data_IF_385794662326
#
_entry.id   IF_385794662326
#
_cell.length_a   1.000
_cell.length_b   1.000
_cell.length_c   1.000
_cell.angle_alpha   90.00
_cell.angle_beta   90.00
_cell.angle_gamma   90.00
#
_symmetry.space_group_name_H-M   'P 1'
#
loop_
_entity.id
_entity.type
_entity.pdbx_description
1 polymer ?
#
# COMPACT_ATOMS: atom_id res chain seq x y z
N UNK A 1 -14.63 16.07 4.31
CA UNK A 1 -14.24 14.77 4.80
C UNK A 1 -14.21 13.62 3.45
N UNK A 2 -13.35 12.67 3.52
CA UNK A 2 -12.96 11.65 3.01
C UNK A 2 -13.81 10.76 3.24
N UNK A 3 -14.26 9.67 1.76
CA UNK A 3 -14.51 8.05 2.11
C UNK A 3 -13.81 6.94 1.23
N UNK A 4 -13.88 6.22 2.11
CA UNK A 4 -12.83 5.10 1.52
C UNK A 4 -13.35 3.40 1.80
N UNK A 5 -13.25 2.71 0.91
CA UNK A 5 -13.26 1.45 0.90
C UNK A 5 -12.28 0.71 1.92
N UNK A 6 -12.16 -0.11 2.56
CA UNK A 6 -11.27 -1.04 3.42
C UNK A 6 -11.84 -2.34 3.89
N UNK A 7 -11.54 -3.35 2.91
CA UNK A 7 -11.49 -4.59 3.12
C UNK A 7 -10.86 -5.38 4.22
N UNK A 8 -9.50 -4.68 4.97
CA UNK A 8 -8.43 -5.07 6.18
C UNK A 8 -7.76 -6.49 6.06
N UNK A 9 -7.64 -6.90 4.32
CA UNK A 9 -6.97 -7.66 4.21
C UNK A 9 -5.99 -7.30 2.69
N UNK A 10 -6.48 -6.50 2.09
CA UNK A 10 -5.34 -6.10 0.71
C UNK A 10 -4.87 -4.75 1.04
N UNK A 11 -5.14 -4.30 2.03
CA UNK A 11 -4.13 -2.97 1.84
C UNK A 11 -4.82 -1.71 1.49
N UNK A 12 -5.28 -2.28 0.35
CA UNK A 12 -5.87 -1.25 -0.56
C UNK A 12 -6.68 0.26 0.14
N UNK A 13 -7.28 -0.11 1.32
CA UNK A 13 -7.90 0.98 2.45
C UNK A 13 -6.82 2.47 2.93
N UNK A 14 -5.36 1.67 3.15
CA UNK A 14 -4.70 2.42 3.39
C UNK A 14 -4.03 3.03 2.38
N UNK A 15 -4.31 2.79 1.28
CA UNK A 15 -3.95 3.57 -0.04
C UNK A 15 -4.92 4.45 -0.32
N UNK A 16 -6.25 4.06 -0.33
CA UNK A 16 -6.93 4.90 -0.89
C UNK A 16 -7.75 5.94 0.53
N UNK A 17 -7.06 5.83 1.81
CA UNK A 17 -7.25 6.70 2.94
C UNK A 17 -6.23 7.37 2.75
N UNK A 18 -4.89 7.29 2.44
CA UNK A 18 -3.77 8.37 2.04
C UNK A 18 -4.06 9.29 1.11
N UNK A 19 -4.83 8.58 -0.14
CA UNK A 19 -5.00 9.62 -1.85
C UNK A 19 -6.02 10.68 -0.97
N UNK A 20 -7.38 10.32 0.55
CA UNK A 20 -8.15 11.03 0.56
C UNK A 20 -7.81 12.16 1.38
N UNK A 21 -6.44 11.77 2.43
CA UNK A 21 -6.29 12.50 3.60
C UNK A 21 -5.04 13.40 2.31
N UNK A 22 -4.54 13.38 1.17
CA UNK A 22 -3.76 13.94 0.32
C UNK A 22 -4.37 15.01 -0.12
N UNK A 23 -5.85 14.99 -1.07
CA UNK A 23 -6.40 15.75 -1.32
C UNK A 23 -7.25 16.30 0.39
N UNK A 24 -7.63 16.22 1.22
CA UNK A 24 -7.77 17.14 2.43
C UNK A 24 -6.82 18.38 2.57
N UNK A 25 -5.58 18.25 2.18
CA UNK A 25 -4.43 18.54 2.47
C UNK A 25 -3.85 19.67 1.55
N UNK A 26 -4.72 19.69 0.55
CA UNK A 26 -5.06 21.00 -0.41
C UNK A 26 -3.93 19.82 -1.93
N UNK A 27 -3.35 18.17 -1.69
CA UNK A 27 -2.77 17.95 -3.11
C UNK A 27 -3.89 18.21 -4.27
N UNK A 28 -3.75 17.92 -5.79
CA UNK A 28 -3.92 18.70 -6.77
C UNK A 28 -4.14 16.69 -7.27
N UNK A 29 -4.84 16.80 -8.24
CA UNK A 29 -4.98 15.48 -8.78
C UNK A 29 -4.45 15.27 -9.75
N UNK A 30 -3.73 13.83 -10.58
CA UNK A 30 -2.62 13.74 -11.28
C UNK A 30 -3.81 13.13 -12.27
N UNK A 31 -4.61 14.11 -13.18
CA UNK A 31 -5.39 13.64 -13.93
C UNK A 31 -5.11 13.99 -15.65
N UNK A 32 -3.94 14.80 -16.18
CA UNK A 32 -3.86 14.95 -17.26
C UNK A 32 -4.01 16.11 -18.02
N UNK A 33 -4.69 17.30 -16.90
CA UNK A 33 -5.48 18.09 -17.28
C UNK A 33 -5.08 19.54 -16.46
N UNK A 34 -5.27 20.30 -16.86
CA UNK A 34 -4.06 21.79 -16.63
C UNK A 34 -5.05 22.66 -15.06
N UNK A 35 -5.99 21.98 -15.08
CA UNK A 35 -6.55 22.56 -13.36
C UNK A 35 -6.26 20.99 -12.96
N UNK A 36 -5.54 20.31 -12.94
CA UNK A 36 -4.74 19.23 -12.24
C UNK A 36 -3.36 19.27 -12.58
N UNK A 37 -2.80 18.25 -12.12
CA UNK A 37 -1.70 17.92 -12.94
C UNK A 37 -1.57 17.79 -13.88
N UNK A 38 -0.34 17.89 -15.20
CA UNK A 38 -0.27 17.18 -16.21
C UNK A 38 0.13 15.64 -16.32
N UNK A 39 0.36 15.20 -15.25
CA UNK A 39 0.83 14.15 -14.64
C UNK A 39 -0.60 13.53 -14.67
N UNK A 40 -0.80 12.13 -15.27
CA UNK A 40 -1.78 11.30 -15.11
C UNK A 40 -1.75 10.24 -14.08
N UNK A 41 -0.90 9.42 -14.32
CA UNK A 41 -0.86 7.86 -13.95
C UNK A 41 0.82 7.78 -12.93
N UNK A 42 0.52 6.14 -12.45
CA UNK A 42 1.57 5.72 -11.02
C UNK A 42 1.79 6.67 -9.87
N UNK A 43 1.03 8.09 -9.25
CA UNK A 43 1.46 8.29 -8.43
C UNK A 43 0.34 8.45 -7.23
N UNK A 44 -0.11 8.52 -6.13
CA UNK A 44 -0.74 8.38 -4.97
C UNK A 44 -2.03 9.23 -5.61
N UNK A 45 -2.47 10.39 -6.23
CA UNK A 45 -3.28 11.33 -6.40
C UNK A 45 -3.88 11.22 -7.93
N UNK A 46 -3.35 10.17 -8.43
CA UNK A 46 -3.93 9.34 -10.14
C UNK A 46 -5.03 8.37 -9.40
N UNK A 47 -5.30 7.94 -10.20
CA UNK A 47 -6.53 6.49 -10.50
C UNK A 47 -5.23 5.45 -9.68
N UNK A 48 -5.39 5.08 -8.82
CA UNK A 48 -5.23 3.91 -7.85
C UNK A 48 -5.32 2.32 -9.35
N UNK A 49 -4.39 2.06 -9.42
CA UNK A 49 -4.51 0.35 -9.53
C UNK A 49 -2.85 0.14 -9.70
N UNK A 50 -2.42 -1.35 -9.84
CA UNK A 50 -1.73 -2.28 -9.57
C UNK A 50 0.04 -1.54 -10.19
N UNK A 51 -0.50 -0.52 -10.78
CA UNK A 51 1.31 0.14 -11.35
C UNK A 51 1.28 1.55 -10.29
N UNK A 52 0.54 1.68 -9.36
CA UNK A 52 0.53 2.73 -9.01
C UNK A 52 1.57 3.09 -7.51
N UNK A 53 2.91 3.79 -7.86
CA UNK A 53 3.45 4.42 -7.07
C UNK A 53 2.66 4.76 -5.74
N UNK A 54 2.97 4.99 -4.41
CA UNK A 54 2.25 5.36 -3.61
C UNK A 54 3.10 6.69 -2.91
N UNK A 55 3.46 7.77 -3.46
CA UNK A 55 3.90 9.04 -3.02
C UNK A 55 3.29 9.95 -4.24
N UNK A 56 3.44 11.29 -4.03
CA UNK A 56 2.68 12.17 -4.37
C UNK A 56 3.95 12.41 -5.53
N UNK A 57 2.88 13.02 -6.59
CA UNK A 57 3.88 13.62 -7.67
C UNK A 57 4.29 15.04 -7.17
N UNK A 58 5.16 15.40 -8.29
CA UNK A 58 5.71 16.86 -7.71
C UNK A 58 4.64 18.27 -8.18
N UNK A 59 3.95 17.84 -8.76
CA UNK A 59 2.91 19.00 -8.81
C UNK A 59 1.86 19.00 -7.58
N UNK A 60 1.44 17.50 -7.24
CA UNK A 60 0.06 17.11 -5.73
C UNK A 60 1.57 17.71 -4.82
N UNK A 61 2.71 17.40 -4.85
CA UNK A 61 3.79 17.62 -3.48
C UNK A 61 3.72 19.37 -3.37
N UNK A 62 3.90 20.40 -4.49
CA UNK A 62 4.07 21.67 -4.64
C UNK A 62 2.94 21.81 -4.58
N UNK A 63 1.32 21.57 -4.36
CA UNK A 63 0.06 22.41 -3.78
C UNK A 63 0.04 22.01 -2.64
N UNK A 64 0.31 21.02 -2.34
CA UNK A 64 0.52 20.44 -0.56
C UNK A 64 1.47 21.49 0.01
N UNK A 65 2.70 21.70 0.02
CA UNK A 65 3.12 23.14 0.42
C UNK A 65 2.62 24.33 0.13
N UNK A 66 1.89 24.78 -0.67
CA UNK A 66 1.68 26.19 -0.85
C UNK A 66 0.18 25.99 -0.12
N UNK A 67 -0.89 24.75 0.08
CA UNK A 67 -1.88 24.77 1.17
C UNK A 67 -1.61 25.14 2.73
N UNK A 68 -0.02 24.54 3.09
CA UNK A 68 0.57 24.16 4.43
C UNK A 68 1.16 26.02 4.22
N UNK A 69 1.89 26.57 3.74
CA UNK A 69 2.00 27.97 3.31
C UNK A 69 1.04 29.01 3.83
N UNK A 70 -0.06 28.80 2.99
CA UNK A 70 -1.31 29.20 3.21
C UNK A 70 -2.27 29.89 4.47
N UNK A 71 -1.99 28.33 4.69
CA UNK A 71 -2.84 28.05 6.43
C UNK A 71 -1.60 28.71 7.15
N UNK A 72 -0.88 29.08 7.24
CA UNK A 72 0.12 28.84 8.16
C UNK A 72 -0.11 29.07 9.83
N UNK A 73 -1.13 30.56 9.73
CA UNK A 73 -1.62 30.96 10.55
C UNK A 73 -2.79 30.79 11.03
N UNK A 74 -3.76 29.47 10.39
CA UNK A 74 -4.70 29.32 10.32
C UNK A 74 -5.04 27.70 10.32
N UNK A 75 -4.54 27.46 11.51
CA UNK A 75 -3.88 25.39 11.13
C UNK A 75 -4.16 24.90 12.74
N UNK A 76 -4.85 23.40 12.31
CA UNK A 76 -5.21 22.52 13.63
C UNK A 76 -4.24 21.30 13.76
N UNK A 77 -3.13 21.85 13.00
CA UNK A 77 -1.65 19.99 12.75
C UNK A 77 -0.88 20.90 13.71
N UNK A 78 -0.10 22.04 14.12
CA UNK A 78 0.54 22.60 14.72
C UNK A 78 0.69 21.57 16.29
N UNK A 79 -0.47 20.96 16.74
CA UNK A 79 -0.52 20.59 18.36
C UNK A 79 -0.15 19.52 18.34
N UNK A 80 0.44 19.05 19.06
CA UNK A 80 0.64 17.58 19.69
C UNK A 80 -0.01 16.63 19.91
N UNK A 81 -0.86 15.78 18.87
CA UNK A 81 -1.50 14.55 19.31
C UNK A 81 -1.23 13.60 20.69
N UNK A 82 -1.98 13.28 20.94
CA UNK A 82 -1.38 12.40 22.53
C UNK A 82 -2.40 11.38 21.38
N UNK A 83 -1.08 9.86 21.58
CA UNK A 83 -1.12 8.63 20.80
C UNK A 83 -2.00 8.27 21.06
N UNK A 84 -3.31 7.66 20.39
CA UNK A 84 -4.36 6.70 20.86
C UNK A 84 -3.45 5.27 21.26
N UNK A 85 -2.40 4.64 20.32
CA UNK A 85 -1.41 3.31 20.32
C UNK A 85 0.22 3.82 20.36
N UNK A 86 0.45 3.69 21.28
CA UNK A 86 1.80 3.87 21.81
C UNK A 86 3.02 2.73 21.12
N UNK A 87 4.12 3.22 20.42
CA UNK A 87 4.83 2.59 20.10
C UNK A 87 4.09 1.50 19.34
N UNK A 88 3.32 1.68 17.85
CA UNK A 88 3.03 0.86 17.22
C UNK A 88 3.72 1.15 15.88
N UNK A 89 5.25 0.34 15.83
CA UNK A 89 6.08 -0.02 14.67
C UNK A 89 6.15 -1.09 13.59
N UNK A 90 5.07 -1.70 14.08
CA UNK A 90 4.46 -2.44 13.30
C UNK A 90 3.77 -2.85 12.18
N UNK A 91 4.78 -3.46 10.95
CA UNK A 91 4.93 -3.62 9.60
C UNK A 91 3.68 -4.51 9.18
N UNK A 92 2.86 -3.69 7.77
CA UNK A 92 1.64 -4.16 6.98
C UNK A 92 1.47 -6.36 7.71
N UNK A 93 2.59 -6.49 7.28
CA UNK A 93 2.80 -8.10 7.38
C UNK A 93 1.99 -8.80 9.10
N UNK A 94 2.92 -8.05 9.77
CA UNK A 94 2.45 -8.59 11.26
C UNK A 94 0.84 -8.61 11.53
N UNK A 95 -0.13 -7.54 11.02
CA UNK A 95 -1.23 -7.11 11.09
C UNK A 95 -1.83 -8.34 10.20
N UNK A 96 -1.54 -8.74 9.03
CA UNK A 96 -1.78 -10.16 8.58
C UNK A 96 -2.02 -11.02 8.92
N UNK A 97 -0.61 -11.43 9.34
CA UNK A 97 -0.60 -12.30 10.32
C UNK A 97 -1.41 -12.67 11.62
N UNK A 98 -1.91 -11.39 11.63
CA UNK A 98 -2.84 -11.19 13.55
C UNK A 98 -4.33 -11.50 13.13
N UNK A 99 -4.41 -11.23 11.72
CA UNK A 99 -6.11 -11.07 11.63
C UNK A 99 -6.87 -12.32 10.41
N UNK A 100 -5.76 -13.72 10.48
CA UNK A 100 -5.67 -14.78 9.97
C UNK A 100 -6.72 -16.20 10.79
N UNK A 101 -7.64 -16.45 10.71
CA UNK A 101 -7.94 -17.43 11.44
C UNK A 101 -7.23 -19.02 10.12
N UNK A 102 -6.93 -19.60 10.89
CA UNK A 102 -5.87 -20.65 10.91
C UNK A 102 -4.87 -20.24 9.52
N UNK A 103 -4.34 -18.74 9.39
CA UNK A 103 -2.92 -18.95 8.72
C UNK A 103 -3.08 -18.91 7.53
N UNK A 104 -4.60 -18.94 6.81
CA UNK A 104 -4.64 -18.59 5.78
C UNK A 104 -5.37 -17.41 5.06
N UNK A 105 -4.79 -16.70 3.31
CA UNK A 105 -5.24 -15.45 2.86
C UNK A 105 -5.05 -16.00 1.42
N UNK A 106 -5.91 -15.69 0.36
CA UNK A 106 -5.40 -15.88 -0.91
C UNK A 106 -5.30 -14.39 -1.15
N UNK A 107 -4.18 -14.04 -0.91
CA UNK A 107 -3.56 -12.33 -1.73
C UNK A 107 -4.14 -11.57 -2.95
N UNK A 108 -4.32 -12.90 -4.13
CA UNK A 108 -4.87 -12.61 -5.10
C UNK A 108 -6.23 -11.94 -5.36
N UNK A 109 -7.22 -12.97 -4.35
CA UNK A 109 -8.60 -12.53 -4.29
C UNK A 109 -8.39 -11.79 -3.43
N UNK A 110 -7.65 -11.63 -2.04
CA UNK A 110 -7.96 -10.31 -2.03
C UNK A 110 -7.69 -8.91 -2.19
N UNK A 111 -6.71 -8.59 -3.43
CA UNK A 111 -5.81 -7.68 -3.80
C UNK A 111 -6.88 -7.68 -4.59
N UNK A 112 -7.06 -8.61 -5.76
CA UNK A 112 -7.65 -8.26 -7.03
C UNK A 112 -9.25 -9.22 -6.93
N UNK A 113 -10.29 -8.33 -5.77
CA UNK A 113 -11.58 -9.36 -5.58
C UNK A 113 -12.65 -8.41 -6.70
N UNK A 114 -12.37 -8.09 -7.44
CA UNK A 114 -13.42 -7.94 -8.57
C UNK A 114 -12.85 -8.56 -9.56
N UNK A 115 -11.65 -9.21 -9.29
CA UNK A 115 -11.48 -10.70 -10.24
C UNK A 115 -11.78 -11.67 -10.15
N UNK A 116 -12.23 -12.94 -10.61
CA UNK A 116 -12.22 -14.29 -10.15
C UNK A 116 -10.82 -15.15 -10.36
N UNK A 117 -10.21 -14.47 -9.77
CA UNK A 117 -8.48 -14.64 -9.35
C UNK A 117 -8.11 -15.22 -7.85
N UNK A 118 -7.28 -16.52 -8.01
CA UNK A 118 -6.80 -16.59 -6.87
C UNK A 118 -4.78 -16.79 -6.52
N UNK A 119 -4.60 -17.05 -5.81
CA UNK A 119 -3.03 -17.93 -6.03
C UNK A 119 -2.76 -18.48 -6.72
N UNK A 120 -2.05 -18.78 -7.69
CA UNK A 120 -1.26 -19.94 -8.50
C UNK A 120 -1.07 -20.88 -7.49
N UNK A 121 -0.31 -20.89 -6.05
CA UNK A 121 -0.26 -21.67 -5.41
C UNK A 121 -0.72 -21.37 -4.06
N UNK A 122 -1.34 -22.23 -3.32
CA UNK A 122 -2.15 -22.18 -1.99
C UNK A 122 -0.94 -21.05 -1.20
N UNK A 123 -1.60 -19.98 -1.07
CA UNK A 123 -0.92 -18.64 0.02
C UNK A 123 -1.20 -19.04 1.42
N UNK A 124 -0.16 -19.47 1.89
CA UNK A 124 0.09 -18.96 3.45
C UNK A 124 1.01 -18.62 3.97
N UNK A 125 0.59 -17.93 4.92
CA UNK A 125 1.71 -17.08 6.04
C UNK A 125 2.51 -17.77 5.98
N UNK A 126 3.24 -19.21 6.45
CA UNK A 126 3.84 -19.93 6.63
C UNK A 126 4.77 -20.47 4.98
N UNK A 127 4.31 -20.06 4.20
CA UNK A 127 4.97 -20.13 3.05
C UNK A 127 5.76 -18.98 2.90
N UNK A 128 7.20 -19.29 2.14
CA UNK A 128 8.15 -17.70 1.85
C UNK A 128 8.06 -18.06 0.51
N UNK A 129 7.50 -16.75 0.28
CA UNK A 129 7.79 -16.15 -1.45
C UNK A 129 9.20 -15.44 -1.96
N UNK A 130 10.50 -16.11 -2.24
CA UNK A 130 11.82 -15.26 -2.28
C UNK A 130 11.60 -13.73 -3.23
N UNK A 131 10.64 -13.74 -3.84
CA UNK A 131 10.21 -12.90 -5.04
C UNK A 131 9.41 -11.50 -4.43
N UNK A 132 8.55 -11.96 -2.68
CA UNK A 132 7.94 -10.57 -2.59
C UNK A 132 6.86 -10.26 -3.24
N UNK A 133 6.86 -11.30 -4.38
CA UNK A 133 5.22 -11.40 -5.83
C UNK A 133 4.50 -12.74 -5.13
N UNK A 134 3.28 -12.85 -5.39
CA UNK A 134 2.43 -13.81 -5.27
C UNK A 134 2.17 -14.03 -6.38
N UNK A 135 1.64 -14.86 -7.58
CA UNK A 135 1.53 -15.13 -8.82
C UNK A 135 0.06 -15.67 -9.05
N UNK A 136 -0.59 -14.70 -9.62
CA UNK A 136 -2.21 -15.00 -9.62
C UNK A 136 -2.74 -15.72 -10.88
N UNK A 137 -3.40 -16.40 -10.69
CA UNK A 137 -4.18 -17.42 -11.76
C UNK A 137 -5.40 -17.01 -11.74
N UNK A 138 -6.25 -17.56 -12.92
CA UNK A 138 -7.60 -17.78 -12.86
C UNK A 138 -7.82 -18.62 -12.04
N UNK A 139 -9.32 -18.47 -11.71
CA UNK A 139 -9.79 -19.63 -10.45
C UNK A 139 -10.40 -21.09 -11.55
N UNK A 140 -10.93 -21.32 -11.91
CA UNK A 140 -11.27 -21.63 -13.48
C UNK A 140 -10.54 -22.63 -14.00
N UNK A 141 -9.18 -22.01 -14.79
CA UNK A 141 -8.77 -22.62 -15.65
C UNK A 141 -6.93 -22.66 -15.31
N UNK A 142 -6.55 -22.02 -14.22
CA UNK A 142 -5.36 -22.09 -13.55
C UNK A 142 -4.15 -20.97 -14.43
N UNK A 143 -5.07 -20.56 -15.16
CA UNK A 143 -3.66 -19.55 -16.55
C UNK A 143 -3.28 -18.82 -15.64
N UNK A 144 -1.96 -17.97 -15.98
CA UNK A 144 -1.60 -16.57 -14.91
C UNK A 144 -2.19 -15.09 -16.25
N UNK A 145 -2.74 -14.95 -14.97
CA UNK A 145 -3.53 -13.74 -15.15
C UNK A 145 -2.33 -12.68 -14.86
N UNK A 146 -1.71 -12.59 -13.41
CA UNK A 146 -0.70 -11.65 -12.75
C UNK A 146 0.39 -12.04 -12.16
N UNK A 147 0.42 -11.01 -10.98
CA UNK A 147 1.01 -11.20 -9.64
C UNK A 147 0.60 -9.78 -8.65
N UNK A 148 0.42 -10.20 -7.47
CA UNK A 148 0.39 -8.68 -6.46
C UNK A 148 1.29 -9.20 -5.43
N UNK A 149 1.93 -8.01 -4.56
CA UNK A 149 2.87 -7.57 -3.70
C UNK A 149 2.77 -8.34 -2.40
N UNK A 150 3.41 -8.96 -1.84
CA UNK A 150 3.49 -9.13 -0.24
C UNK A 150 3.80 -7.92 0.26
N UNK A 151 2.93 -7.95 1.72
CA UNK A 151 2.69 -6.96 2.52
C UNK A 151 4.14 -6.46 3.18
N UNK A 152 4.08 -5.36 3.53
CA UNK A 152 5.49 -5.04 3.99
C UNK A 152 5.90 -5.72 5.47
N UNK A 153 7.27 -5.79 5.52
CA UNK A 153 7.91 -6.66 6.70
C UNK A 153 7.54 -8.05 6.48
N UNK A 154 7.04 -8.55 5.24
CA UNK A 154 6.99 -10.24 5.42
C UNK A 154 8.44 -10.80 4.65
N UNK A 155 9.00 -12.21 5.61
CA UNK A 155 10.13 -12.46 5.20
C UNK A 155 9.92 -12.99 4.44
N UNK A 156 10.88 -12.91 3.81
CA UNK A 156 11.70 -13.30 1.77
C UNK A 156 12.91 -14.14 1.57
N UNK A 157 13.44 -14.36 2.79
CA UNK A 157 14.87 -15.16 2.69
C UNK A 157 15.35 -14.73 4.09
N UNK A 158 16.62 -15.55 3.68
CA UNK A 158 17.80 -15.57 4.69
C UNK A 158 19.13 -14.95 4.07
N UNK A 159 20.26 -13.90 4.22
CA UNK A 159 21.27 -13.97 3.82
C UNK A 159 22.51 -14.50 4.57
N UNK A 160 23.77 -14.40 4.02
CA UNK A 160 24.78 -14.28 5.43
C UNK A 160 24.82 -13.31 5.99
N UNK A 161 24.08 -12.01 5.82
CA UNK A 161 24.51 -10.63 6.22
C UNK A 161 23.36 -10.47 7.44
N UNK A 162 22.20 -11.51 7.13
CA UNK A 162 21.08 -11.39 8.11
C UNK A 162 19.47 -11.70 7.63
N UNK A 163 18.68 -11.58 7.75
CA UNK A 163 17.49 -11.63 7.41
C UNK A 163 16.80 -10.73 5.95
N UNK A 164 16.25 -11.07 5.45
CA UNK A 164 15.33 -10.22 4.64
C UNK A 164 13.78 -10.54 4.64
N UNK A 165 13.68 -9.17 3.71
CA UNK A 165 12.09 -8.98 4.24
C UNK A 165 11.45 -8.32 2.69
N UNK A 166 10.14 -8.12 2.65
CA UNK A 166 9.58 -7.73 1.86
C UNK A 166 9.11 -5.99 2.05
N UNK A 167 10.13 -4.93 1.34
CA UNK A 167 9.42 -3.84 1.31
C UNK A 167 9.20 -3.46 -0.09
N UNK A 168 8.28 -2.35 -0.38
CA UNK A 168 8.05 -2.04 -2.09
C UNK A 168 7.75 -3.37 -2.77
N UNK A 169 7.52 -4.88 -2.36
CA UNK A 169 7.30 -5.34 -3.34
C UNK A 169 8.81 -6.79 -3.78
N UNK A 170 9.80 -5.72 -3.07
CA UNK A 170 11.35 -6.01 -3.45
C UNK A 170 11.39 -6.56 -2.47
N UNK A 171 12.26 -7.52 -2.32
CA UNK A 171 13.30 -8.80 -1.19
C UNK A 171 14.46 -8.21 -0.39
N UNK A 172 14.44 -6.83 0.48
CA UNK A 172 15.91 -6.46 0.65
C UNK A 172 16.65 -7.29 1.98
N UNK A 173 17.87 -6.93 2.17
CA UNK A 173 18.28 -7.30 3.51
C UNK A 173 18.07 -5.98 4.57
N UNK A 174 17.30 -7.02 6.01
CA UNK A 174 16.82 -6.22 6.79
C UNK A 174 17.63 -6.25 8.44
N UNK A 175 18.43 -5.28 8.45
CA UNK A 175 19.27 -5.05 9.84
C UNK A 175 18.55 -4.30 11.15
N UNK A 176 18.20 -5.08 12.18
CA UNK A 176 16.96 -4.44 13.27
C UNK A 176 18.31 -3.84 13.57
N UNK A 177 17.92 -2.49 14.02
CA UNK A 177 18.89 -1.18 14.96
C UNK A 177 18.99 -2.16 15.87
#
# INVERSE_FOLDING_TARGET
MGVFYDDGLSFLGVHALSRELAFLIGATRDNGTYKGCKIRDNYLTGPLDDSTIFRLSPCAEAAVQTFFDNKYYDNCWSDKPTPIIYNNWTLPSKYLEASLINGRVDLCTAHQFYLEVKSCRNYSTYQRFRTCRVSCCDKDTNDSYGHVVEPDGKACGLSLRGNKMCIHGECILFSSP
#
